data_IF_851096555839
#
_entry.id   IF_851096555839
#
_cell.length_a   1.000
_cell.length_b   1.000
_cell.length_c   1.000
_cell.angle_alpha   90.00
_cell.angle_beta   90.00
_cell.angle_gamma   90.00
#
_symmetry.space_group_name_H-M   'P 1'
#
loop_
_entity.id
_entity.type
_entity.pdbx_description
1 polymer ?
#
# COMPACT_ATOMS: atom_id res chain seq x y z
N UNK A 1 -5.82 19.21 3.21
CA UNK A 1 -4.42 18.85 3.18
C UNK A 1 -3.15 19.83 3.58
N UNK A 2 -2.20 19.11 4.23
CA UNK A 2 -0.78 20.16 4.01
C UNK A 2 -0.57 20.05 2.59
N UNK A 3 -0.22 21.64 2.18
CA UNK A 3 0.39 21.54 0.69
C UNK A 3 1.84 21.47 1.05
N UNK A 4 2.52 20.60 -0.02
CA UNK A 4 3.72 20.89 0.44
C UNK A 4 4.11 21.88 -0.96
N UNK A 5 4.85 22.84 -0.74
CA UNK A 5 4.96 23.79 -2.10
C UNK A 5 6.37 23.39 -3.12
N UNK A 6 6.83 22.47 -2.19
CA UNK A 6 7.99 21.81 -3.02
C UNK A 6 8.11 20.33 -3.48
N UNK A 7 6.78 20.52 -3.84
CA UNK A 7 6.42 18.56 -4.41
C UNK A 7 5.81 18.94 -5.56
N UNK A 8 6.41 18.42 -6.40
CA UNK A 8 5.77 18.40 -8.59
C UNK A 8 5.77 16.94 -8.01
N UNK A 9 4.49 16.75 -8.86
CA UNK A 9 3.97 15.60 -8.98
C UNK A 9 3.44 14.91 -10.52
N UNK A 10 4.04 13.95 -11.17
CA UNK A 10 3.61 13.87 -12.26
C UNK A 10 2.80 12.16 -12.11
N UNK A 11 1.51 12.27 -12.90
CA UNK A 11 0.84 11.27 -12.59
C UNK A 11 0.32 11.04 -13.99
N UNK A 12 0.49 9.62 -14.95
CA UNK A 12 0.24 8.65 -15.95
C UNK A 12 -1.02 7.98 -15.33
N UNK A 13 -1.70 7.72 -16.05
CA UNK A 13 -3.02 6.70 -15.92
C UNK A 13 -4.14 7.52 -17.11
N UNK A 14 -5.55 6.58 -17.34
CA UNK A 14 -6.01 6.95 -18.41
C UNK A 14 -6.81 7.82 -17.52
N UNK A 15 -6.46 8.99 -17.75
CA UNK A 15 -6.77 10.67 -17.51
C UNK A 15 -7.97 11.41 -18.51
N UNK A 16 -9.26 11.04 -18.51
CA UNK A 16 -10.16 11.72 -19.39
C UNK A 16 -10.66 12.89 -18.85
N UNK A 17 -11.38 13.84 -19.26
CA UNK A 17 -11.66 14.97 -18.48
C UNK A 17 -11.89 15.67 -17.71
N UNK A 18 -12.87 14.50 -16.81
CA UNK A 18 -13.56 14.67 -15.60
C UNK A 18 -12.69 14.32 -14.30
N UNK A 19 -11.97 13.37 -14.59
CA UNK A 19 -11.03 13.03 -13.66
C UNK A 19 -9.93 13.97 -13.62
N UNK A 20 -9.21 14.87 -14.81
CA UNK A 20 -8.90 16.03 -14.93
C UNK A 20 -9.02 17.05 -13.98
N UNK A 21 -10.60 17.75 -14.30
CA UNK A 21 -10.88 18.49 -13.01
C UNK A 21 -11.01 18.61 -11.80
N UNK A 22 -10.63 16.84 -11.59
CA UNK A 22 -11.08 16.73 -9.70
C UNK A 22 -9.59 16.61 -9.32
N UNK A 23 -8.37 16.22 -10.17
CA UNK A 23 -6.85 16.47 -9.68
C UNK A 23 -6.78 17.58 -8.87
N UNK A 24 -5.95 18.00 -8.51
CA UNK A 24 -4.99 19.01 -7.70
C UNK A 24 -4.50 19.83 -9.12
N UNK A 25 -4.90 20.93 -9.45
CA UNK A 25 -4.31 21.90 -10.60
C UNK A 25 -2.83 22.00 -10.43
N UNK A 26 -1.80 21.45 -9.70
CA UNK A 26 -0.59 20.85 -9.23
C UNK A 26 -0.03 20.08 -9.61
N UNK A 27 -1.53 18.78 -10.31
CA UNK A 27 -0.75 17.74 -10.83
C UNK A 27 -0.55 17.89 -12.04
N UNK A 28 1.19 16.93 -12.70
CA UNK A 28 1.41 17.42 -13.72
C UNK A 28 0.82 16.30 -14.68
N UNK A 29 0.01 16.04 -15.46
CA UNK A 29 -0.85 15.03 -16.56
C UNK A 29 0.22 15.41 -17.70
N UNK A 30 0.95 14.54 -18.56
CA UNK A 30 1.48 14.47 -19.39
C UNK A 30 0.44 14.28 -20.96
N UNK A 31 0.55 14.91 -21.87
CA UNK A 31 -0.58 14.78 -22.87
C UNK A 31 -0.43 13.56 -23.43
N UNK A 32 0.28 12.46 -23.46
CA UNK A 32 0.01 11.23 -24.15
C UNK A 32 -0.81 10.85 -23.21
N UNK A 33 -0.66 11.00 -22.20
CA UNK A 33 -1.78 10.34 -20.84
C UNK A 33 -3.00 10.36 -20.65
N UNK A 34 -3.40 12.20 -21.67
CA UNK A 34 -4.89 12.20 -21.71
C UNK A 34 -5.60 11.88 -22.72
N UNK A 35 -6.74 11.87 -22.22
CA UNK A 35 -7.79 10.70 -23.09
C UNK A 35 -8.83 11.31 -23.31
N UNK A 36 -10.33 10.87 -24.49
CA UNK A 36 -11.34 11.72 -24.88
C UNK A 36 -12.31 11.10 -24.00
N UNK A 37 -12.11 9.93 -22.75
CA UNK A 37 -13.28 9.47 -22.16
C UNK A 37 -12.58 9.31 -20.67
N UNK A 38 -12.89 9.24 -19.70
CA UNK A 38 -13.18 8.62 -18.37
C UNK A 38 -13.26 7.30 -18.31
N UNK A 39 -12.60 6.55 -17.29
CA UNK A 39 -12.96 5.46 -16.89
C UNK A 39 -13.72 5.71 -15.56
N UNK A 40 -14.97 5.28 -15.50
CA UNK A 40 -15.90 5.39 -14.23
C UNK A 40 -15.84 4.34 -13.83
N UNK A 41 -15.92 4.15 -12.74
CA UNK A 41 -16.40 3.05 -11.75
C UNK A 41 -17.92 3.52 -10.65
N UNK A 42 -18.16 3.11 -11.10
CA UNK A 42 -19.75 3.33 -10.87
C UNK A 42 -19.96 2.73 -9.33
N UNK A 43 -19.89 3.30 -8.03
CA UNK A 43 -20.35 2.68 -6.57
C UNK A 43 -21.88 2.97 -6.04
N UNK A 44 -22.35 2.03 -5.87
CA UNK A 44 -23.80 2.30 -5.75
C UNK A 44 -23.78 1.99 -4.14
N UNK A 45 -23.84 2.73 -3.43
CA UNK A 45 -24.16 2.68 -1.99
C UNK A 45 -25.71 2.45 -1.61
N UNK A 46 -26.22 1.44 -0.40
CA UNK A 46 -26.94 1.25 0.02
C UNK A 46 -26.76 1.11 1.98
N UNK A 47 -27.64 1.70 2.15
CA UNK A 47 -28.09 1.79 3.89
C UNK A 47 -28.87 0.25 4.85
N UNK A 48 -28.14 0.26 5.83
CA UNK A 48 -28.97 -0.76 6.54
C UNK A 48 -30.23 -0.28 6.69
N UNK A 49 -31.26 -1.25 6.29
CA UNK A 49 -32.94 -1.46 6.42
C UNK A 49 -33.15 -0.21 4.87
N UNK A 50 -32.31 0.39 4.22
CA UNK A 50 -32.96 1.03 3.01
C UNK A 50 -33.73 -0.23 2.49
N UNK A 51 -34.83 -0.09 1.60
CA UNK A 51 -35.97 -0.73 0.54
C UNK A 51 -36.19 0.15 -0.87
N UNK A 52 -36.00 -0.74 -1.54
CA UNK A 52 -36.67 -0.81 -3.47
C UNK A 52 -37.48 -1.54 -3.19
N UNK A 53 -38.99 -1.33 -3.67
CA UNK A 53 -40.23 -1.99 -3.57
C UNK A 53 -40.13 -2.89 -2.37
N UNK A 54 -40.40 -4.43 -2.15
CA UNK A 54 -40.01 -5.42 -1.55
C UNK A 54 -38.74 -5.46 -0.60
N UNK A 55 -37.77 -5.32 -1.14
CA UNK A 55 -36.42 -5.83 -1.09
C UNK A 55 -35.76 -4.78 -0.23
N UNK A 56 -35.20 -5.23 1.19
CA UNK A 56 -34.76 -4.40 2.37
C UNK A 56 -33.31 -5.23 2.55
N UNK A 57 -32.16 -4.18 2.57
CA UNK A 57 -31.24 -4.25 2.92
C UNK A 57 -31.21 -4.54 3.96
N UNK A 58 -30.49 -6.08 4.79
CA UNK A 58 -29.91 -6.03 6.00
C UNK A 58 -28.54 -5.41 6.49
N UNK A 59 -27.66 -5.11 5.65
CA UNK A 59 -26.62 -4.03 5.92
C UNK A 59 -26.22 -2.99 4.95
N UNK A 60 -25.45 -2.26 5.46
CA UNK A 60 -24.75 -1.14 4.72
C UNK A 60 -23.85 -1.84 3.96
N UNK A 61 -23.72 -1.31 2.60
CA UNK A 61 -22.92 -2.25 1.50
C UNK A 61 -22.82 -1.35 0.64
N UNK A 62 -22.26 -1.54 -0.13
CA UNK A 62 -21.91 -1.20 -2.17
C UNK A 62 -22.13 -2.34 -3.06
N UNK A 63 -22.14 -1.66 -3.96
CA UNK A 63 -21.89 -2.34 -5.29
C UNK A 63 -21.25 -1.99 -6.46
N UNK A 64 -20.01 -2.43 -6.74
CA UNK A 64 -19.04 -1.53 -7.76
C UNK A 64 -19.01 -2.26 -8.95
N UNK A 65 -19.35 -1.60 -9.87
CA UNK A 65 -19.13 -1.93 -11.54
C UNK A 65 -18.49 -1.03 -12.50
N UNK A 66 -17.89 -1.22 -13.81
CA UNK A 66 -17.04 -0.77 -14.71
C UNK A 66 -17.33 -1.14 -15.80
N UNK A 67 -17.03 -0.29 -16.53
CA UNK A 67 -16.00 -1.33 -17.92
C UNK A 67 -14.82 -0.88 -18.23
N UNK A 68 -14.06 -0.79 -17.56
CA UNK A 68 -12.47 -0.64 -17.55
C UNK A 68 -11.65 -1.25 -18.03
N UNK A 69 -11.35 -0.79 -19.75
CA UNK A 69 -10.46 -1.90 -20.47
C UNK A 69 -8.77 -1.08 -19.55
N UNK A 70 -8.89 0.28 -19.78
CA UNK A 70 -7.50 0.78 -19.93
C UNK A 70 -6.87 0.70 -18.38
N UNK A 71 -7.11 0.67 -17.22
CA UNK A 71 -6.41 0.36 -16.28
C UNK A 71 -5.92 -1.73 -16.39
N UNK A 72 -7.28 -2.40 -16.63
CA UNK A 72 -6.79 -3.98 -16.75
C UNK A 72 -6.28 -4.60 -17.49
N UNK A 73 -5.55 -3.14 -18.67
CA UNK A 73 -4.50 -3.47 -19.55
C UNK A 73 -3.04 -2.69 -18.80
N UNK A 74 -3.35 -1.67 -18.15
CA UNK A 74 -2.05 -1.24 -17.72
C UNK A 74 -1.53 -0.39 -18.80
N UNK A 75 -2.85 -0.03 -19.81
CA UNK A 75 -2.17 0.80 -21.13
C UNK A 75 -1.30 2.18 -21.32
N UNK A 76 -1.76 3.18 -19.98
CA UNK A 76 -0.92 3.85 -20.02
C UNK A 76 0.64 3.76 -19.35
N UNK A 77 1.39 2.50 -19.13
CA UNK A 77 2.56 2.37 -18.66
C UNK A 77 3.80 2.59 -19.38
N UNK A 78 3.74 2.66 -20.71
CA UNK A 78 4.70 3.11 -21.46
C UNK A 78 4.63 4.42 -21.58
N UNK A 79 3.09 5.21 -22.03
CA UNK A 79 3.26 6.83 -21.76
C UNK A 79 4.13 6.98 -20.20
N UNK A 80 3.55 6.74 -19.27
CA UNK A 80 4.19 6.91 -17.85
C UNK A 80 6.42 6.43 -18.31
N UNK A 81 6.66 5.64 -18.37
CA UNK A 81 7.96 5.78 -18.46
C UNK A 81 8.49 6.74 -19.83
N UNK A 82 7.64 6.86 -20.55
CA UNK A 82 8.41 8.15 -21.47
C UNK A 82 8.59 9.06 -21.05
N UNK A 83 7.31 9.66 -20.01
CA UNK A 83 7.44 10.73 -19.44
C UNK A 83 8.74 10.91 -18.31
N UNK A 84 9.30 9.90 -17.58
CA UNK A 84 10.32 9.84 -16.71
C UNK A 84 11.59 10.53 -16.91
N UNK A 85 11.95 10.74 -18.44
CA UNK A 85 13.31 11.66 -18.42
C UNK A 85 13.41 12.86 -18.40
N UNK A 86 12.24 13.33 -18.94
CA UNK A 86 12.10 14.61 -18.78
C UNK A 86 11.55 15.28 -16.87
N UNK A 87 10.88 14.59 -16.28
CA UNK A 87 10.45 14.55 -15.59
C UNK A 87 11.62 14.92 -14.63
N UNK A 88 12.25 13.86 -14.38
CA UNK A 88 13.49 13.55 -13.76
C UNK A 88 12.85 13.48 -11.98
N UNK A 89 12.43 12.23 -12.26
CA UNK A 89 11.94 12.11 -10.63
C UNK A 89 12.63 11.71 -9.43
N UNK A 90 12.59 12.12 -8.36
CA UNK A 90 13.51 11.90 -6.86
C UNK A 90 12.95 10.39 -6.81
N UNK A 91 11.51 9.89 -6.73
CA UNK A 91 10.61 8.73 -6.66
C UNK A 91 9.49 8.29 -7.19
N UNK A 92 9.67 7.10 -7.66
CA UNK A 92 8.71 6.55 -8.46
C UNK A 92 7.67 5.70 -7.39
N UNK A 93 6.41 5.59 -7.97
CA UNK A 93 5.04 5.17 -7.12
C UNK A 93 4.29 4.16 -8.42
N UNK A 94 4.16 2.95 -8.41
CA UNK A 94 3.70 2.38 -8.80
C UNK A 94 2.45 1.78 -8.11
N UNK A 95 1.18 1.28 -9.57
CA UNK A 95 0.08 0.44 -8.48
C UNK A 95 -0.36 0.11 -9.91
N UNK A 96 -1.64 -0.81 -9.43
CA UNK A 96 -2.50 -0.74 -10.51
C UNK A 96 -2.60 -2.52 -11.15
N UNK A 97 -1.20 -3.06 -10.97
CA UNK A 97 -1.18 -4.44 -11.04
C UNK A 97 -2.26 -5.59 -10.87
N UNK A 98 -2.89 -5.18 -9.88
CA UNK A 98 -4.14 -6.31 -9.36
C UNK A 98 -5.23 -5.77 -10.18
N UNK A 99 -4.89 -5.08 -11.37
CA UNK A 99 -6.37 -4.47 -11.92
C UNK A 99 -6.36 -5.69 -13.11
N UNK A 100 -4.99 -5.72 -13.68
CA UNK A 100 -5.03 -6.96 -14.53
C UNK A 100 -5.02 -8.67 -14.04
N UNK A 101 -6.18 -8.64 -13.04
CA UNK A 101 -6.17 -9.99 -12.41
C UNK A 101 -7.48 -10.26 -13.31
N UNK A 102 -8.17 -9.72 -13.48
CA UNK A 102 -9.15 -10.03 -14.90
C UNK A 102 -9.13 -10.43 -15.98
N UNK A 103 -7.80 -10.04 -16.81
CA UNK A 103 -7.59 -10.42 -18.07
C UNK A 103 -6.94 -12.32 -18.03
N UNK A 104 -7.11 -12.41 -19.40
CA UNK A 104 -6.96 -13.82 -19.73
C UNK A 104 -5.37 -14.25 -19.17
N UNK A 105 -4.95 -15.41 -18.72
CA UNK A 105 -3.33 -15.50 -18.00
C UNK A 105 -2.44 -15.10 -18.87
N UNK A 106 -2.69 -15.38 -19.98
CA UNK A 106 -1.36 -15.53 -21.04
C UNK A 106 -1.22 -14.02 -21.71
N UNK A 107 -1.95 -13.25 -21.62
CA UNK A 107 -1.76 -11.39 -21.97
C UNK A 107 -1.84 -11.27 -20.56
N UNK A 108 -2.31 -11.54 -19.33
CA UNK A 108 -1.61 -10.68 -17.74
C UNK A 108 -0.22 -11.47 -17.68
N UNK A 109 0.52 -12.62 -17.70
CA UNK A 109 1.80 -13.06 -17.98
C UNK A 109 2.70 -12.39 -19.26
N UNK A 110 1.93 -11.96 -20.07
CA UNK A 110 2.88 -10.84 -20.99
C UNK A 110 3.35 -9.32 -20.69
N UNK A 111 2.10 -9.66 -20.15
CA UNK A 111 1.88 -7.85 -20.03
C UNK A 111 2.92 -7.47 -18.59
N UNK A 112 2.99 -8.41 -17.85
CA UNK A 112 3.95 -8.57 -16.29
C UNK A 112 5.03 -8.74 -17.00
N UNK A 113 5.51 -9.39 -17.76
CA UNK A 113 6.90 -9.61 -18.11
C UNK A 113 7.61 -8.15 -18.43
N UNK A 114 6.31 -7.83 -19.89
CA UNK A 114 6.36 -6.41 -20.45
C UNK A 114 6.99 -5.24 -19.17
N UNK A 115 5.50 -5.07 -18.37
CA UNK A 115 6.08 -3.90 -17.21
C UNK A 115 7.31 -4.34 -16.31
N UNK A 116 7.96 -5.34 -15.82
CA UNK A 116 9.15 -5.78 -15.37
C UNK A 116 10.45 -5.39 -16.43
N UNK A 117 9.90 -6.05 -17.62
CA UNK A 117 11.51 -4.99 -18.17
C UNK A 117 11.48 -3.59 -18.88
N UNK A 118 10.46 -2.60 -18.50
CA UNK A 118 9.77 -1.91 -18.39
C UNK A 118 10.59 -0.58 -16.87
N UNK A 119 10.31 -1.30 -15.99
CA UNK A 119 10.47 -1.25 -14.95
C UNK A 119 12.10 -1.14 -14.56
N UNK A 120 12.77 -2.27 -15.12
CA UNK A 120 14.28 -2.33 -14.97
C UNK A 120 15.31 -1.52 -16.22
N UNK A 121 14.40 -1.31 -17.33
CA UNK A 121 15.20 0.09 -17.97
C UNK A 121 15.07 1.64 -17.02
N UNK A 122 14.51 1.84 -16.16
CA UNK A 122 14.17 2.74 -15.61
C UNK A 122 15.95 3.16 -14.43
N UNK A 123 16.27 3.99 -14.34
CA UNK A 123 17.69 4.15 -13.87
C UNK A 123 17.58 3.70 -11.70
N UNK A 124 18.74 3.06 -11.58
CA UNK A 124 18.71 1.94 -10.56
C UNK A 124 18.79 3.45 -9.29
N UNK A 125 18.95 4.64 -9.74
CA UNK A 125 19.17 5.64 -9.00
C UNK A 125 18.12 6.07 -7.84
N UNK A 126 16.78 5.77 -8.90
CA UNK A 126 15.61 6.07 -8.59
C UNK A 126 14.48 5.42 -7.85
N UNK A 127 14.15 5.41 -6.42
CA UNK A 127 13.62 4.58 -5.44
C UNK A 127 12.20 4.30 -6.08
N UNK A 128 11.55 3.09 -6.29
CA UNK A 128 10.40 2.89 -6.60
C UNK A 128 9.57 2.10 -5.82
N UNK A 129 8.97 2.47 -5.39
CA UNK A 129 7.52 1.98 -4.35
C UNK A 129 6.55 1.58 -5.37
N UNK A 130 5.97 0.20 -4.60
CA UNK A 130 4.66 -0.52 -5.25
C UNK A 130 3.70 -0.79 -4.31
N UNK A 131 2.79 0.11 -4.76
CA UNK A 131 1.27 0.21 -3.45
C UNK A 131 0.87 -1.43 -4.22
N UNK A 132 0.64 -2.85 -3.75
CA UNK A 132 -0.32 -3.52 -3.79
C UNK A 132 -1.80 -3.41 -3.63
N UNK A 133 -2.88 -3.81 -3.97
CA UNK A 133 -3.90 -3.88 -3.73
C UNK A 133 -4.41 -5.14 -4.13
N UNK A 134 -5.82 -5.41 -3.62
CA UNK A 134 -6.62 -6.33 -3.56
C UNK A 134 -6.79 -7.27 -4.96
N UNK A 135 -6.13 -8.65 -4.16
CA UNK A 135 -5.87 -9.74 -5.19
C UNK A 135 -6.30 -10.97 -4.98
N UNK A 136 -6.45 -11.96 -5.59
CA UNK A 136 -7.55 -13.43 -5.49
C UNK A 136 -6.75 -14.31 -5.73
N UNK A 137 -6.20 -13.99 -7.05
CA UNK A 137 -5.31 -15.31 -8.04
C UNK A 137 -3.85 -15.34 -7.31
N UNK A 138 -3.97 -16.54 -6.13
CA UNK A 138 -2.43 -16.96 -6.14
C UNK A 138 -1.32 -17.12 -7.09
N UNK A 139 -2.25 -17.69 -8.78
CA UNK A 139 -0.94 -18.01 -10.05
C UNK A 139 -0.48 -16.55 -9.81
N UNK A 140 -1.25 -15.66 -9.99
CA UNK A 140 -0.74 -14.17 -10.41
C UNK A 140 0.15 -13.42 -9.08
N UNK A 141 -0.86 -13.70 -8.22
CA UNK A 141 0.54 -13.42 -6.61
C UNK A 141 1.99 -14.00 -6.75
N UNK A 142 1.81 -14.81 -6.51
CA UNK A 142 3.19 -15.70 -7.17
C UNK A 142 4.23 -15.10 -8.40
N UNK A 143 3.32 -14.76 -9.43
CA UNK A 143 3.72 -14.17 -10.95
C UNK A 143 4.69 -12.90 -9.89
N UNK A 144 3.68 -12.07 -9.57
CA UNK A 144 4.13 -10.88 -8.81
C UNK A 144 5.43 -11.31 -8.01
N UNK A 145 5.45 -12.16 -7.32
CA UNK A 145 6.55 -12.52 -6.14
C UNK A 145 7.85 -12.68 -6.72
N UNK A 146 7.62 -13.78 -7.96
CA UNK A 146 8.92 -14.65 -8.60
C UNK A 146 9.27 -14.32 -9.77
N UNK A 147 8.09 -13.47 -10.74
CA UNK A 147 8.47 -13.07 -11.97
C UNK A 147 9.12 -11.78 -12.25
N UNK A 148 9.99 -11.02 -11.46
CA UNK A 148 10.69 -10.12 -11.30
C UNK A 148 10.32 -8.97 -10.71
N UNK A 149 8.79 -8.49 -10.03
CA UNK A 149 8.05 -7.13 -9.91
C UNK A 149 9.21 -6.93 -8.85
N UNK A 150 8.51 -7.69 -7.44
CA UNK A 150 9.09 -7.69 -6.14
C UNK A 150 10.41 -7.27 -6.03
N UNK A 151 11.63 -8.28 -6.51
CA UNK A 151 12.92 -7.85 -6.37
C UNK A 151 13.37 -6.39 -7.35
N UNK A 152 12.93 -5.60 -7.80
CA UNK A 152 12.92 -4.66 -8.42
C UNK A 152 12.75 -3.41 -8.21
N UNK A 153 11.79 -3.46 -7.25
CA UNK A 153 11.32 -2.64 -6.34
C UNK A 153 12.11 -2.32 -5.20
N UNK A 154 11.85 -0.73 -4.69
CA UNK A 154 12.46 -0.73 -3.58
C UNK A 154 11.67 -0.58 -2.20
N UNK A 155 10.19 -0.58 -2.13
CA UNK A 155 9.39 -0.45 -1.57
C UNK A 155 8.21 -1.09 -1.63
N UNK A 156 7.33 -1.73 -1.03
CA UNK A 156 5.99 -2.31 -1.15
C UNK A 156 5.32 -1.25 -0.21
N UNK A 157 3.94 -0.73 -0.17
CA UNK A 157 3.13 -0.65 0.45
C UNK A 157 1.71 -2.15 0.26
N UNK A 158 0.91 -2.17 1.60
CA UNK A 158 0.30 -3.14 1.25
C UNK A 158 -0.69 -3.51 2.71
N UNK A 159 -2.09 -3.85 2.57
CA UNK A 159 -2.73 -3.84 4.06
C UNK A 159 -2.59 -5.42 4.42
N UNK A 160 -3.51 -5.79 5.41
CA UNK A 160 -3.55 -7.22 5.94
C UNK A 160 -4.25 -8.70 5.22
N UNK A 161 -4.94 -7.89 4.20
CA UNK A 161 -5.40 -9.25 3.11
C UNK A 161 -4.24 -9.14 2.06
N UNK A 162 -4.18 -7.86 1.71
CA UNK A 162 -2.69 -8.77 0.50
C UNK A 162 -1.46 -9.35 1.44
N UNK A 163 -0.96 -8.41 2.54
CA UNK A 163 -0.07 -9.56 3.49
C UNK A 163 -0.69 -11.28 3.92
N UNK A 164 -1.37 -11.80 3.77
CA UNK A 164 -1.80 -12.98 4.65
C UNK A 164 -1.62 -13.66 2.83
N UNK A 165 -2.33 -13.16 2.21
CA UNK A 165 -2.39 -13.57 0.45
C UNK A 165 -0.92 -13.75 0.06
N UNK A 166 0.20 -12.69 0.15
CA UNK A 166 1.19 -13.30 -0.12
C UNK A 166 1.55 -14.76 0.62
N UNK A 167 1.92 -14.77 2.01
CA UNK A 167 2.22 -15.80 2.61
C UNK A 167 1.19 -17.04 2.23
N UNK A 168 0.15 -17.00 1.98
CA UNK A 168 -0.91 -17.93 1.37
C UNK A 168 0.14 -18.59 0.20
N UNK A 169 0.52 -17.96 -0.96
CA UNK A 169 0.76 -17.78 -2.10
C UNK A 169 2.38 -18.41 -1.99
N UNK A 170 3.29 -17.83 -1.71
CA UNK A 170 4.43 -18.06 -1.34
C UNK A 170 4.79 -19.01 -0.19
N UNK A 171 4.00 -19.84 0.14
CA UNK A 171 3.92 -20.79 1.63
C UNK A 171 4.55 -20.29 2.99
N UNK A 172 4.64 -19.11 3.04
CA UNK A 172 5.35 -18.55 4.07
C UNK A 172 4.44 -18.61 5.53
N UNK A 173 5.10 -17.73 6.57
CA UNK A 173 4.25 -18.18 7.93
C UNK A 173 2.63 -18.03 7.99
N UNK A 174 1.92 -18.79 8.29
CA UNK A 174 0.77 -18.61 8.83
C UNK A 174 0.18 -18.63 6.84
N UNK A 175 0.55 -19.60 6.48
CA UNK A 175 -0.35 -19.39 5.16
C UNK A 175 -1.08 -20.66 4.92
N UNK A 176 -1.49 -21.69 6.20
CA UNK A 176 -2.46 -22.31 6.50
C UNK A 176 -3.92 -21.55 7.07
N UNK A 177 -3.39 -20.36 7.28
CA UNK A 177 -4.70 -19.22 8.02
C UNK A 177 -5.73 -18.94 6.66
N UNK A 178 -6.72 -19.09 7.04
CA UNK A 178 -7.98 -18.83 5.90
C UNK A 178 -7.99 -17.14 5.73
N UNK A 179 -7.90 -16.36 7.21
CA UNK A 179 -8.61 -15.19 7.68
C UNK A 179 -7.99 -14.33 8.99
N UNK A 180 -7.74 -13.72 9.14
CA UNK A 180 -7.57 -12.33 10.19
C UNK A 180 -8.86 -12.66 10.89
N UNK A 181 -9.00 -13.21 12.24
CA UNK A 181 -9.72 -13.17 12.94
C UNK A 181 -9.67 -11.51 13.85
N UNK A 182 -10.62 -10.93 13.72
CA UNK A 182 -10.26 -9.61 14.28
C UNK A 182 -9.33 -8.62 13.76
N UNK A 183 -8.43 -7.71 14.99
CA UNK A 183 -7.34 -7.32 14.27
C UNK A 183 -6.13 -7.86 14.30
N UNK A 184 -5.21 -8.10 12.96
CA UNK A 184 -4.42 -9.30 12.70
C UNK A 184 -3.12 -8.55 13.96
N UNK A 185 -3.20 -9.72 14.13
CA UNK A 185 -1.84 -10.01 15.87
C UNK A 185 -0.87 -9.39 14.82
N UNK A 186 -0.19 -8.47 15.74
CA UNK A 186 1.41 -7.85 15.21
C UNK A 186 2.70 -8.88 15.38
N UNK A 187 2.65 -9.49 15.97
CA UNK A 187 3.65 -10.76 16.18
C UNK A 187 3.70 -11.28 14.68
N UNK A 188 2.49 -11.91 14.45
CA UNK A 188 2.15 -12.77 13.40
C UNK A 188 2.21 -11.70 12.12
N UNK A 189 2.19 -10.70 11.61
CA UNK A 189 2.34 -9.57 10.79
C UNK A 189 3.57 -9.68 10.63
N UNK A 190 4.39 -9.12 12.03
CA UNK A 190 5.78 -8.62 11.94
C UNK A 190 6.51 -10.12 10.94
N UNK A 191 6.27 -11.34 11.57
CA UNK A 191 7.05 -12.64 10.82
C UNK A 191 6.63 -12.66 9.11
N UNK A 192 5.61 -12.66 8.79
CA UNK A 192 5.61 -12.79 7.33
C UNK A 192 6.32 -11.50 6.86
N UNK A 193 6.01 -10.16 7.25
CA UNK A 193 6.96 -9.22 6.42
C UNK A 193 8.73 -9.74 7.01
N UNK A 194 8.87 -9.83 8.16
CA UNK A 194 10.40 -10.77 8.43
C UNK A 194 10.64 -11.57 7.04
N UNK A 195 9.65 -12.66 7.04
CA UNK A 195 10.08 -13.48 5.60
C UNK A 195 9.96 -12.92 4.56
N UNK A 196 8.90 -11.85 4.45
CA UNK A 196 9.11 -11.55 2.92
C UNK A 196 10.49 -10.52 2.49
N UNK A 197 11.13 -10.08 3.69
CA UNK A 197 12.18 -9.45 3.46
C UNK A 197 13.31 -10.39 3.11
N UNK A 198 13.11 -11.48 4.12
CA UNK A 198 14.28 -12.92 3.79
C UNK A 198 14.38 -13.19 2.66
N UNK A 199 13.54 -13.30 2.09
CA UNK A 199 13.00 -14.32 0.93
C UNK A 199 13.02 -13.14 -0.82
N UNK A 200 12.86 -12.16 -0.50
CA UNK A 200 12.64 -11.57 -1.84
C UNK A 200 13.06 -9.99 -1.19
N UNK A 201 13.70 -9.56 -0.39
CA UNK A 201 14.61 -8.26 -0.06
C UNK A 201 16.03 -8.26 -0.02
N UNK A 202 16.55 -7.39 -0.15
CA UNK A 202 17.93 -7.54 -0.23
C UNK A 202 18.39 -6.72 1.11
N UNK A 203 18.58 -8.34 2.13
CA UNK A 203 19.30 -8.79 2.98
C UNK A 203 20.85 -8.37 3.31
N UNK A 204 21.42 -8.79 1.87
CA UNK A 204 23.15 -8.60 1.61
C UNK A 204 23.54 -7.83 0.54
N UNK A 205 24.24 -7.27 0.65
CA UNK A 205 24.62 -5.91 -0.31
C UNK A 205 25.21 -7.22 -1.82
N UNK A 206 25.39 -8.24 -2.02
CA UNK A 206 25.04 -8.75 -3.01
C UNK A 206 24.07 -9.70 -3.80
N UNK A 207 22.89 -9.26 -2.89
CA UNK A 207 21.31 -10.02 -3.65
C UNK A 207 21.22 -9.11 -4.16
N UNK A 208 20.48 -10.08 -6.18
CA UNK A 208 20.07 -9.04 -6.83
C UNK A 208 18.63 -8.55 -6.82
N UNK A 209 17.98 -8.33 -5.14
CA UNK A 209 17.07 -7.53 -4.89
C UNK A 209 17.43 -6.10 -4.50
N UNK A 210 16.15 -5.53 -4.77
CA UNK A 210 16.55 -3.71 -4.46
C UNK A 210 15.49 -3.34 -3.15
N UNK A 211 14.54 -4.40 -2.65
CA UNK A 211 13.31 -4.80 -1.88
C UNK A 211 14.14 -4.16 -0.06
N UNK A 212 13.88 -3.19 -0.01
CA UNK A 212 14.27 -2.70 1.61
C UNK A 212 13.56 -2.27 2.29
N UNK A 213 11.67 -1.84 1.72
CA UNK A 213 10.95 -1.23 2.64
C UNK A 213 9.47 -1.68 2.65
N UNK A 214 8.76 -1.79 3.72
CA UNK A 214 7.83 -2.71 3.81
C UNK A 214 6.72 -1.92 4.53
N UNK A 215 5.92 -0.81 4.03
CA UNK A 215 4.55 0.24 4.72
C UNK A 215 3.50 -0.75 4.70
N UNK A 216 3.45 -1.61 5.88
CA UNK A 216 2.15 -2.41 6.32
C UNK A 216 1.06 -1.59 6.84
N UNK A 217 -0.51 -1.50 6.19
CA UNK A 217 -1.63 -0.34 7.07
C UNK A 217 -1.95 -1.39 7.53
N UNK A 218 -2.86 -1.28 8.12
CA UNK A 218 -4.45 -1.62 8.90
C UNK A 218 -4.91 -0.82 9.69
N UNK A 219 -6.44 -1.24 9.95
CA UNK A 219 -7.44 -0.46 9.96
C UNK A 219 -6.66 -0.18 12.00
N UNK A 220 -6.42 -0.72 12.43
CA UNK A 220 -6.28 -0.51 14.30
C UNK A 220 -4.51 0.11 14.41
N UNK A 221 -3.27 -0.25 13.68
CA UNK A 221 -2.02 0.48 13.56
C UNK A 221 -1.62 -0.15 12.30
N UNK A 222 -0.42 0.42 11.83
CA UNK A 222 0.50 0.40 10.81
C UNK A 222 1.83 0.09 11.36
N UNK A 223 3.48 -1.15 10.39
CA UNK A 223 4.15 -1.41 10.74
C UNK A 223 4.91 -0.42 9.54
N UNK A 224 6.40 0.11 9.65
CA UNK A 224 7.21 0.41 8.66
C UNK A 224 8.14 -0.22 8.91
N UNK A 225 8.65 -1.39 7.85
CA UNK A 225 9.48 -2.29 8.05
C UNK A 225 10.61 -1.93 6.90
N UNK A 226 12.13 -2.04 7.76
CA UNK A 226 13.22 -1.94 6.36
C UNK A 226 14.40 -2.86 7.17
N UNK A 227 15.12 -2.85 6.03
CA UNK A 227 16.36 -3.50 5.67
C UNK A 227 17.53 -2.48 6.61
N UNK A 228 18.30 -2.55 7.66
CA UNK A 228 18.77 -1.31 7.76
C UNK A 228 19.86 -0.86 6.64
N UNK A 229 20.46 0.50 7.21
CA UNK A 229 21.36 1.51 6.07
C UNK A 229 20.52 1.83 5.15
N UNK A 230 18.85 1.80 4.69
CA UNK A 230 18.87 2.04 3.22
C UNK A 230 17.99 3.47 3.24
N UNK A 231 17.63 3.89 4.98
CA UNK A 231 16.10 4.32 5.24
C UNK A 231 16.16 5.00 6.79
N UNK A 232 16.02 6.41 6.50
CA UNK A 232 15.97 7.54 7.61
C UNK A 232 14.48 8.30 7.52
N UNK A 233 14.19 8.04 9.13
CA UNK A 233 13.45 9.01 9.54
C UNK A 233 11.58 8.16 9.71
N UNK A 234 12.40 6.85 9.71
CA UNK A 234 11.01 5.89 9.62
C UNK A 234 9.56 6.02 10.51
N UNK A 235 10.65 6.21 12.07
CA UNK A 235 9.29 6.94 13.16
C UNK A 235 8.49 7.99 13.07
N UNK A 236 9.25 8.66 12.30
CA UNK A 236 8.15 10.19 11.60
C UNK A 236 7.60 9.53 10.20
N UNK A 237 7.51 9.17 9.71
CA UNK A 237 7.14 8.04 8.44
C UNK A 237 6.36 7.72 8.53
N UNK A 238 6.05 6.61 9.52
CA UNK A 238 4.83 5.57 10.02
C UNK A 238 3.68 6.04 10.57
N UNK A 239 4.20 7.44 11.95
CA UNK A 239 3.18 7.63 12.35
C UNK A 239 2.49 9.09 11.60
N UNK A 240 3.21 9.51 10.40
CA UNK A 240 2.66 10.24 9.34
C UNK A 240 1.75 9.56 8.98
N UNK A 241 1.63 8.51 8.42
CA UNK A 241 0.54 7.25 7.66
C UNK A 241 -0.40 7.54 8.71
N UNK A 242 -0.13 6.94 9.54
CA UNK A 242 -1.27 6.93 10.57
C UNK A 242 -1.95 7.96 11.12
N UNK A 243 -1.45 9.31 11.07
CA UNK A 243 -2.18 10.01 11.34
C UNK A 243 -2.92 10.68 9.78
N UNK A 244 -2.21 10.54 9.13
CA UNK A 244 -3.33 10.91 7.31
C UNK A 244 -4.11 9.70 7.65
N UNK A 245 -4.34 8.43 7.96
CA UNK A 245 -5.38 7.98 8.17
C UNK A 245 -6.44 7.87 8.65
N UNK A 246 -6.53 8.92 9.84
CA UNK A 246 -7.39 9.03 10.84
C UNK A 246 -8.08 11.22 10.38
N UNK A 247 -7.11 11.57 9.98
CA UNK A 247 -7.47 12.80 9.38
C UNK A 247 -8.32 12.66 8.00
N UNK A 248 -7.79 12.10 6.85
CA UNK A 248 -8.53 11.50 5.71
C UNK A 248 -10.16 10.93 6.28
N UNK A 249 -9.66 10.14 6.74
CA UNK A 249 -11.33 9.43 7.61
C UNK A 249 -12.17 9.94 7.81
N UNK A 250 -11.79 11.33 8.61
CA UNK A 250 -12.73 12.42 9.91
C UNK A 250 -13.26 13.35 8.68
N UNK A 251 -12.46 13.39 7.75
CA UNK A 251 -12.82 14.65 6.98
C UNK A 251 -12.05 15.75 7.76
N UNK A 252 -11.61 16.18 8.55
CA UNK A 252 -11.02 17.32 9.00
C UNK A 252 -9.75 17.66 8.98
N UNK A 253 -9.36 18.74 9.31
CA UNK A 253 -7.63 19.13 9.29
C UNK A 253 -7.22 18.93 10.73
N UNK A 254 -7.64 18.64 11.58
CA UNK A 254 -7.00 18.34 13.01
C UNK A 254 -7.94 16.89 13.61
N UNK A 255 -6.95 16.41 14.60
CA UNK A 255 -7.62 15.45 15.15
C UNK A 255 -8.15 16.20 16.83
N UNK A 256 -9.74 15.90 16.17
CA UNK A 256 -10.48 15.79 17.55
C UNK A 256 -11.14 14.51 18.32
N UNK A 257 -10.01 14.74 19.37
CA UNK A 257 -9.59 13.56 20.19
C UNK A 257 -11.59 12.74 20.38
N UNK A 258 -12.10 13.22 20.53
CA UNK A 258 -13.89 12.83 20.93
C UNK A 258 -14.14 11.90 19.57
N UNK A 259 -13.64 12.22 18.30
CA UNK A 259 -13.99 11.27 16.98
C UNK A 259 -13.19 10.40 16.37
N UNK A 260 -12.46 10.51 17.41
CA UNK A 260 -11.19 9.28 17.55
C UNK A 260 -11.35 7.70 18.40
N UNK A 261 -11.21 6.67 18.30
CA UNK A 261 -10.96 5.61 19.25
C UNK A 261 -9.73 4.99 18.61
N UNK A 262 -8.66 4.18 19.91
CA UNK A 262 -8.02 3.69 19.74
C UNK A 262 -8.47 1.57 19.72
N UNK A 263 -8.28 0.91 18.96
CA UNK A 263 -8.52 -0.29 18.84
C UNK A 263 -7.03 -1.11 18.97
N UNK A 264 -5.98 -0.63 18.50
CA UNK A 264 -4.47 -1.68 18.60
C UNK A 264 -4.59 -2.28 20.15
N UNK A 265 -3.88 -3.20 20.18
CA UNK A 265 -3.86 -4.17 21.40
C UNK A 265 -2.94 -3.14 21.90
N UNK A 266 -3.10 -3.27 23.52
CA UNK A 266 -2.75 -2.52 24.53
C UNK A 266 -0.85 -2.96 24.66
N UNK A 267 -1.22 -4.52 24.49
CA UNK A 267 -0.14 -5.31 24.72
C UNK A 267 0.39 -6.01 23.09
N UNK A 268 1.53 -6.43 22.79
CA UNK A 268 1.66 -7.39 22.07
C UNK A 268 3.36 -8.23 22.03
N UNK A 269 3.09 -8.97 21.36
CA UNK A 269 4.55 -9.94 20.82
C UNK A 269 5.57 -9.38 20.13
N UNK A 270 6.54 -9.25 19.78
CA UNK A 270 7.04 -8.67 18.39
C UNK A 270 6.76 -9.63 16.99
N UNK A 271 7.08 -10.77 17.39
CA UNK A 271 7.14 -11.87 16.75
C UNK A 271 6.71 -13.17 17.29
N UNK A 272 5.96 -14.22 17.12
CA UNK A 272 5.90 -15.37 17.67
C UNK A 272 6.86 -16.77 17.56
N UNK A 273 7.59 -16.61 15.85
CA UNK A 273 8.19 -17.31 15.27
C UNK A 273 9.91 -17.33 15.87
N UNK A 274 10.34 -15.81 16.31
CA UNK A 274 11.76 -15.28 16.91
C UNK A 274 11.56 -15.75 18.59
N UNK A 275 12.77 -16.45 18.66
CA UNK A 275 12.91 -16.98 20.19
C UNK A 275 13.04 -15.89 21.44
N UNK A 276 13.47 -14.74 20.82
CA UNK A 276 14.26 -13.31 21.68
C UNK A 276 13.24 -12.65 21.87
N UNK A 277 12.54 -12.50 20.55
CA UNK A 277 10.93 -11.47 20.95
C UNK A 277 9.87 -12.12 21.08
N UNK A 278 9.96 -13.43 21.22
CA UNK A 278 8.60 -13.93 21.58
C UNK A 278 7.92 -13.99 23.10
N UNK A 279 9.24 -13.91 23.93
CA UNK A 279 9.29 -13.16 25.16
C UNK A 279 9.09 -11.89 25.68
N UNK A 280 9.32 -11.32 24.79
CA UNK A 280 9.28 -9.17 24.85
C UNK A 280 7.26 -8.99 24.46
N UNK A 281 7.33 -7.90 25.93
CA UNK A 281 6.15 -7.55 25.99
C UNK A 281 6.14 -6.16 25.57
N UNK A 282 5.50 -5.69 24.48
CA UNK A 282 5.88 -3.95 24.17
C UNK A 282 4.46 -3.97 24.62
N UNK A 283 4.48 -2.70 25.84
CA UNK A 283 3.14 -1.97 25.75
C UNK A 283 3.12 -0.28 25.86
N UNK A 284 1.96 -0.70 24.91
CA UNK A 284 1.53 0.89 24.33
C UNK A 284 1.38 2.11 25.47
N UNK A 285 2.07 2.96 25.32
CA UNK A 285 1.97 4.18 25.67
C UNK A 285 1.37 5.46 24.80
N UNK A 286 0.15 6.17 25.40
CA UNK A 286 -0.12 7.56 24.59
C UNK A 286 0.79 8.43 24.86
N UNK A 287 1.81 8.58 25.14
CA UNK A 287 2.92 9.46 25.15
C UNK A 287 3.69 9.53 24.31
N UNK A 288 4.47 8.04 23.70
CA UNK A 288 5.33 7.35 23.20
C UNK A 288 5.02 6.73 22.63
N UNK A 289 3.90 6.63 21.41
CA UNK A 289 2.98 6.12 20.44
C UNK A 289 3.67 5.18 19.30
N UNK A 290 5.44 5.77 19.34
CA UNK A 290 6.12 4.60 18.28
C UNK A 290 6.98 3.61 18.60
N UNK A 291 6.93 2.71 18.51
CA UNK A 291 7.58 1.84 19.14
C UNK A 291 8.59 0.72 18.37
N UNK A 292 9.95 0.59 18.13
CA UNK A 292 10.50 0.32 17.41
C UNK A 292 11.56 -1.11 18.27
N UNK A 293 11.48 -2.52 17.57
CA UNK A 293 12.10 -2.95 17.53
C UNK A 293 13.21 -3.90 16.38
N UNK A 294 14.49 -4.21 16.33
CA UNK A 294 14.97 -4.69 15.37
C UNK A 294 15.00 -7.13 15.38
N UNK A 295 14.70 -6.50 14.45
CA UNK A 295 15.15 -8.50 14.32
C UNK A 295 16.15 -8.85 12.90
N UNK A 296 17.67 -9.27 13.74
CA UNK A 296 18.73 -9.39 12.91
C UNK A 296 19.14 -7.59 12.21
N UNK A 297 18.73 -7.74 10.72
CA UNK A 297 19.49 -6.88 9.57
C UNK A 297 18.02 -5.65 9.73
N UNK A 298 16.70 -5.68 10.10
CA UNK A 298 15.40 -5.59 9.77
C UNK A 298 14.89 -4.76 11.08
N UNK A 299 15.07 -3.40 11.14
CA UNK A 299 14.15 -2.69 11.58
C UNK A 299 12.48 -2.60 11.73
N UNK A 300 11.72 -2.59 12.81
CA UNK A 300 10.44 -2.11 12.32
C UNK A 300 10.28 -1.29 13.70
N UNK A 301 9.04 -0.44 12.87
CA UNK A 301 8.23 0.89 13.32
C UNK A 301 6.77 0.75 13.65
N UNK A 302 6.66 0.42 14.86
CA UNK A 302 5.28 0.36 14.79
C UNK A 302 4.10 1.43 15.54
N UNK A 303 3.18 2.22 15.02
CA UNK A 303 2.32 2.62 15.42
C UNK A 303 1.08 2.79 15.26
N UNK A 304 0.06 2.62 17.02
CA UNK A 304 -1.18 2.99 16.56
C UNK A 304 -1.87 3.73 15.76
N UNK A 305 -3.43 3.76 15.02
CA UNK A 305 -3.99 4.38 14.55
C UNK A 305 -5.26 5.07 14.98
N UNK A 306 -5.40 6.08 15.20
CA UNK A 306 -6.31 6.90 15.71
C UNK A 306 -7.53 6.67 14.46
N UNK A 307 -8.23 5.69 15.18
CA UNK A 307 -9.64 5.33 13.83
C UNK A 307 -10.73 6.30 14.04
N UNK A 308 -11.34 7.04 13.10
CA UNK A 308 -12.38 7.86 12.59
C UNK A 308 -13.67 7.04 13.01
N UNK A 309 -14.05 7.00 14.34
CA UNK A 309 -15.96 6.36 14.49
C UNK A 309 -16.82 6.92 13.68
N UNK A 310 -17.14 7.92 13.06
CA UNK A 310 -17.85 7.80 12.12
C UNK A 310 -17.26 8.27 10.69
N UNK A 311 -16.57 7.74 9.91
CA UNK A 311 -15.74 7.82 8.58
C UNK A 311 -16.61 8.47 7.17
N UNK A 312 -15.93 9.92 7.18
CA UNK A 312 -17.05 10.54 5.50
C UNK A 312 -16.44 9.70 4.68
N UNK A 313 -15.03 9.50 4.51
CA UNK A 313 -14.55 8.62 3.64
C UNK A 313 -13.22 7.92 3.71
N UNK A 314 -13.53 6.65 3.32
CA UNK A 314 -12.60 5.14 3.50
C UNK A 314 -11.57 4.83 2.09
N UNK A 315 -12.11 5.09 0.99
CA UNK A 315 -11.94 4.56 -0.18
C UNK A 315 -10.88 5.60 -0.71
N UNK A 316 -9.49 4.91 -0.74
CA UNK A 316 -8.50 5.45 -1.07
C UNK A 316 -7.63 5.49 0.03
N UNK A 317 -7.88 5.36 1.10
CA UNK A 317 -6.67 5.60 2.47
C UNK A 317 -5.69 4.95 2.67
N UNK A 318 -5.53 3.89 2.17
CA UNK A 318 -4.25 3.08 2.09
C UNK A 318 -3.10 4.17 1.26
N UNK A 319 -3.99 4.54 0.28
CA UNK A 319 -2.61 4.96 -1.01
C UNK A 319 -2.20 6.37 -0.15
N UNK A 320 -3.08 7.13 0.76
CA UNK A 320 -2.79 8.05 0.83
C UNK A 320 -1.68 7.97 2.24
N UNK A 321 -2.08 6.99 3.41
CA UNK A 321 -0.87 6.56 4.03
C UNK A 321 0.49 5.84 3.59
N UNK A 322 0.07 5.63 2.84
CA UNK A 322 1.86 5.18 1.51
C UNK A 322 2.34 6.15 1.29
N UNK A 323 1.63 7.42 0.82
CA UNK A 323 2.06 8.20 -0.03
C UNK A 323 2.50 9.43 1.29
N UNK A 324 1.79 10.05 2.35
CA UNK A 324 2.36 9.95 3.29
C UNK A 324 3.84 9.72 4.30
N UNK A 325 3.53 8.39 4.08
CA UNK A 325 4.80 7.57 4.62
C UNK A 325 5.83 7.36 4.05
N UNK A 326 5.74 7.76 2.51
CA UNK A 326 7.15 8.03 1.51
C UNK A 326 7.71 9.36 1.52
N UNK A 327 6.86 10.46 1.75
CA UNK A 327 7.10 11.85 2.06
C UNK A 327 7.88 12.25 2.92
N UNK A 328 7.57 11.09 4.27
CA UNK A 328 8.26 11.43 5.33
C UNK A 328 9.58 10.19 5.69
N UNK A 329 10.12 10.08 4.77
CA UNK A 329 11.13 8.89 4.33
C UNK A 329 12.28 9.41 3.65
N UNK A 330 13.32 8.67 3.87
CA UNK A 330 14.86 9.49 3.08
C UNK A 330 15.62 8.56 2.56
N UNK A 331 16.06 8.28 1.59
CA UNK A 331 16.94 7.02 1.25
C UNK A 331 17.97 8.02 1.60
N UNK A 332 19.01 6.44 2.22
CA UNK A 332 20.03 6.68 2.52
C UNK A 332 21.64 6.43 1.32
#
# INVERSE_FOLDING_TARGET
>A
MVTHSNLSVLLCGPVGPKLHELLDDRIIVPPESLQEVDEYHLILEYQAGESWGEIKAPQANRFIFSHDVSNNEMNMMEAFVGSLEEFNPELIVLSGLHMMEGQEKEMREKRLQEIGLLISEISNEVPIHLELASMTDPAYMTDILHQQILPIVNSVGLNEQELLFISQSGLGPYSSQASWDGIPDVGKVSDIIFWILQNYGRIEPESDSDLTRIHFHTLAYHILATVDGYWANQMSAVAAGARAAGIQACGGPTIDHRKFILKAPREFSPSWTDDSLKRVKIVLTPTDPVHMWQRENISFYFTPVLICKHPIRTVGLGDAISAEGLLYSELQ
#
